data_IF_775226169390
#
_entry.id   IF_775226169390
#
_cell.length_a   1.000
_cell.length_b   1.000
_cell.length_c   1.000
_cell.angle_alpha   90.00
_cell.angle_beta   90.00
_cell.angle_gamma   90.00
#
_symmetry.space_group_name_H-M   'P 1'
#
loop_
_entity.id
_entity.type
_entity.pdbx_description
1 polymer ?
#
# COMPACT_ATOMS: atom_id res chain seq x y z
N UNK A 1 15.02 15.14 18.09
CA UNK A 1 14.35 14.41 17.75
C UNK A 1 14.82 12.87 17.41
N UNK A 2 14.77 12.01 17.65
CA UNK A 2 14.87 10.51 17.07
C UNK A 2 14.43 10.59 15.73
N UNK A 3 15.48 10.09 14.70
CA UNK A 3 15.57 9.95 13.22
C UNK A 3 14.65 9.26 12.89
N UNK A 4 13.20 9.41 12.39
CA UNK A 4 12.40 7.92 11.62
C UNK A 4 13.10 7.15 10.99
N UNK A 5 12.51 6.19 11.73
CA UNK A 5 13.38 4.45 11.15
C UNK A 5 12.63 4.03 9.47
N UNK A 6 14.05 4.42 8.98
CA UNK A 6 13.69 4.44 7.11
C UNK A 6 13.09 2.02 7.33
N UNK A 7 11.91 2.28 6.53
CA UNK A 7 11.22 0.78 6.01
C UNK A 7 12.41 -0.11 5.24
N UNK A 8 12.35 -0.88 6.36
CA UNK A 8 13.61 -2.31 5.82
C UNK A 8 12.78 -3.30 5.11
N UNK A 9 11.00 -3.20 4.81
CA UNK A 9 10.35 -4.44 3.26
C UNK A 9 9.72 -3.04 2.54
N UNK A 10 9.49 -3.89 1.73
CA UNK A 10 8.51 -3.12 0.46
C UNK A 10 7.24 -3.32 0.84
N UNK A 11 6.40 -4.01 1.92
CA UNK A 11 5.51 -3.69 2.94
C UNK A 11 4.83 -2.72 3.62
N UNK A 12 6.10 -2.36 4.64
CA UNK A 12 6.40 -0.82 5.34
C UNK A 12 6.29 0.08 4.55
N UNK A 13 7.55 0.25 3.95
CA UNK A 13 7.20 1.59 2.30
C UNK A 13 6.35 1.74 1.78
N UNK A 14 5.70 0.71 1.07
CA UNK A 14 4.10 1.57 0.57
C UNK A 14 2.98 1.62 1.50
N UNK A 15 3.08 1.25 2.97
CA UNK A 15 2.11 1.16 3.79
C UNK A 15 2.48 2.34 4.21
N UNK A 16 3.69 2.79 4.38
CA UNK A 16 3.98 4.38 5.00
C UNK A 16 3.96 5.30 3.73
N UNK A 17 3.77 5.07 2.17
CA UNK A 17 3.74 6.24 1.50
C UNK A 17 2.24 6.38 1.10
N UNK A 18 1.23 5.17 1.03
CA UNK A 18 0.12 5.56 1.39
C UNK A 18 -0.67 5.93 2.29
N UNK A 19 -0.11 5.78 3.52
CA UNK A 19 -0.44 6.73 4.49
C UNK A 19 -0.17 8.02 4.53
N UNK A 20 1.10 8.60 4.09
CA UNK A 20 1.39 10.17 3.81
C UNK A 20 0.08 10.22 2.77
N UNK A 21 0.17 9.46 1.57
CA UNK A 21 -0.52 9.73 0.71
C UNK A 21 -1.67 11.31 0.76
N UNK A 22 -2.34 10.52 1.94
CA UNK A 22 -3.55 10.32 2.72
C UNK A 22 -3.68 11.73 4.00
N UNK A 23 -2.62 11.97 3.97
CA UNK A 23 -1.99 13.29 5.02
C UNK A 23 -1.98 13.09 6.61
N UNK A 24 -2.39 11.35 6.82
CA UNK A 24 -2.40 10.67 8.03
C UNK A 24 -1.37 10.31 8.95
N UNK A 25 -1.27 11.02 10.18
CA UNK A 25 -0.88 10.40 10.87
C UNK A 25 -0.48 8.94 11.22
N UNK A 26 0.44 8.17 11.87
CA UNK A 26 0.21 6.68 12.28
C UNK A 26 -0.53 6.56 13.45
N UNK A 27 -1.38 7.44 14.40
CA UNK A 27 -2.44 6.93 14.78
C UNK A 27 -3.82 7.25 14.62
N UNK A 28 -4.00 8.38 13.63
CA UNK A 28 -5.25 8.42 12.84
C UNK A 28 -5.23 7.29 11.76
N UNK A 29 -4.27 6.25 11.09
CA UNK A 29 -4.61 5.38 10.42
C UNK A 29 -4.84 4.29 11.56
N UNK A 30 -4.12 4.03 12.46
CA UNK A 30 -4.36 2.84 13.13
C UNK A 30 -5.98 3.16 14.21
N UNK A 31 -6.58 4.06 14.25
CA UNK A 31 -7.86 4.86 14.45
C UNK A 31 -8.76 4.07 13.37
N UNK A 32 -8.62 4.00 12.00
CA UNK A 32 -9.17 3.92 10.97
C UNK A 32 -9.55 2.35 11.16
N UNK A 33 -8.77 1.48 11.34
CA UNK A 33 -8.75 0.19 11.45
C UNK A 33 -9.50 -0.26 13.23
N UNK A 34 -9.52 0.49 13.99
CA UNK A 34 -10.48 0.30 14.94
C UNK A 34 -9.52 -0.44 16.31
N UNK A 35 -7.99 0.56 15.82
CA UNK A 35 -6.93 0.37 17.70
C UNK A 35 -7.88 1.53 17.98
N UNK A 36 -8.08 1.31 19.12
CA UNK A 36 -8.40 2.36 20.01
C UNK A 36 -7.81 3.29 20.92
N UNK A 37 -6.74 2.74 21.61
CA UNK A 37 -5.51 3.39 22.09
C UNK A 37 -4.63 4.10 20.98
N UNK A 38 -4.45 5.55 21.50
CA UNK A 38 -3.71 5.97 20.31
C UNK A 38 -2.42 6.04 20.38
N UNK A 39 -1.70 5.49 21.24
CA UNK A 39 -0.11 5.48 21.43
C UNK A 39 0.07 4.18 21.77
N UNK A 40 -0.81 2.87 21.85
CA UNK A 40 -0.27 1.92 21.26
C UNK A 40 -0.76 1.55 20.05
N UNK A 41 -1.80 1.98 19.02
CA UNK A 41 -2.07 2.00 17.70
C UNK A 41 -1.21 2.96 16.63
N UNK A 42 -0.68 3.52 17.42
CA UNK A 42 0.80 4.09 15.98
C UNK A 42 2.02 3.73 16.36
N UNK A 43 1.87 3.26 17.48
CA UNK A 43 3.36 1.78 17.64
C UNK A 43 3.17 0.97 16.75
N UNK A 44 1.90 0.20 16.78
CA UNK A 44 1.81 -1.06 16.39
C UNK A 44 1.85 -0.37 14.68
N UNK A 45 1.50 0.33 13.98
CA UNK A 45 1.54 1.17 12.76
C UNK A 45 3.12 1.16 12.19
N UNK A 46 3.65 1.68 13.22
CA UNK A 46 5.15 2.03 13.24
C UNK A 46 5.72 0.74 12.80
N UNK A 47 5.22 -0.30 13.47
CA UNK A 47 6.14 -1.21 13.61
C UNK A 47 6.09 -2.03 12.06
N UNK A 48 4.77 -1.97 11.68
CA UNK A 48 4.44 -2.12 10.15
C UNK A 48 5.20 -1.62 9.17
N UNK A 49 5.28 -0.28 9.33
CA UNK A 49 5.71 0.36 8.47
C UNK A 49 7.64 0.15 8.70
N UNK A 50 8.09 -0.05 9.51
CA UNK A 50 8.90 0.02 9.83
C UNK A 50 9.80 -1.44 9.75
N UNK A 51 8.72 -2.72 8.85
CA UNK A 51 9.50 -3.58 8.68
C UNK A 51 9.79 -4.66 9.59
N UNK A 52 9.22 -4.05 11.39
CA UNK A 52 9.63 -4.85 12.76
C UNK A 52 8.74 -5.86 12.50
N UNK A 53 7.16 -5.94 12.26
CA UNK A 53 6.44 -7.01 12.43
C UNK A 53 5.83 -6.58 10.81
N UNK A 54 5.24 -7.73 10.18
CA UNK A 54 4.10 -8.13 9.47
C UNK A 54 3.00 -7.90 9.92
N UNK A 55 2.01 -7.38 9.03
CA UNK A 55 0.82 -7.56 9.72
C UNK A 55 0.08 -8.72 9.42
N UNK A 56 -0.51 -9.51 10.25
CA UNK A 56 -1.67 -11.22 9.42
C UNK A 56 -2.38 -10.58 8.30
N UNK A 57 -3.18 -11.73 7.58
CA UNK A 57 -3.73 -10.95 6.49
C UNK A 57 -4.86 -10.21 6.93
N UNK A 58 -5.16 -10.15 8.02
CA UNK A 58 -6.62 -10.07 8.52
C UNK A 58 -6.57 -8.76 8.44
N UNK A 59 -5.30 -7.98 9.25
CA UNK A 59 -4.97 -6.49 9.50
C UNK A 59 -4.42 -5.93 8.25
N UNK A 60 -4.04 -6.78 7.15
CA UNK A 60 -3.48 -6.39 6.01
C UNK A 60 -4.58 -5.89 4.83
N UNK A 61 -5.89 -6.42 5.05
CA UNK A 61 -7.30 -6.12 4.53
C UNK A 61 -7.46 -5.06 5.19
N UNK A 62 -7.83 -4.82 6.24
CA UNK A 62 -8.12 -3.66 7.02
C UNK A 62 -7.47 -2.37 6.41
N UNK A 63 -6.01 -2.83 6.57
CA UNK A 63 -5.50 -1.16 6.32
C UNK A 63 -5.73 -1.21 4.98
N UNK A 64 -5.51 -2.00 3.94
CA UNK A 64 -5.98 -1.21 2.27
C UNK A 64 -7.24 -0.78 2.32
N UNK A 65 -8.42 -1.86 3.01
CA UNK A 65 -9.47 -0.87 2.96
C UNK A 65 -9.85 0.71 3.72
N UNK A 66 -8.90 0.95 4.74
CA UNK A 66 -9.03 2.22 5.04
C UNK A 66 -8.37 3.13 3.85
N UNK A 67 -7.49 2.31 3.65
CA UNK A 67 -6.45 3.23 2.45
C UNK A 67 -6.95 3.42 1.12
N UNK A 68 -8.13 2.91 0.90
CA UNK A 68 -8.65 2.61 0.26
C UNK A 68 -8.14 2.24 -1.21
N UNK A 69 -6.96 0.76 -1.28
CA UNK A 69 -6.10 0.76 -2.26
C UNK A 69 -6.48 -0.97 -1.93
N UNK A 70 -5.83 -1.60 -3.27
CA UNK A 70 -6.05 -3.41 -3.45
C UNK A 70 -4.60 -3.59 -2.61
N UNK A 71 -5.05 -4.71 -1.68
CA UNK A 71 -3.53 -5.33 -0.55
C UNK A 71 -2.75 -5.42 -1.24
N UNK A 72 -2.54 -5.69 -2.87
CA UNK A 72 -1.53 -6.11 -3.84
C UNK A 72 -1.20 -4.72 -3.76
N UNK A 73 -1.03 -3.81 -3.59
CA UNK A 73 -0.34 -2.52 -3.65
C UNK A 73 0.78 -2.46 -2.70
N UNK A 74 0.32 -3.26 -1.52
CA UNK A 74 1.61 -3.43 -0.12
C UNK A 74 2.78 -4.34 -0.84
N UNK A 75 2.72 -5.06 -1.80
CA UNK A 75 3.75 -6.05 -2.39
C UNK A 75 4.27 -5.68 -3.59
N UNK A 76 4.07 -4.33 -4.06
CA UNK A 76 4.63 -3.44 -5.38
C UNK A 76 6.12 -3.29 -5.12
N UNK A 77 6.91 -4.45 -5.93
CA UNK A 77 8.52 -4.00 -5.54
C UNK A 77 8.87 -2.63 -6.07
N UNK A 78 8.00 -1.92 -7.04
CA UNK A 78 8.89 -0.85 -7.74
C UNK A 78 7.27 0.15 -7.51
N UNK A 79 8.21 1.42 -7.62
CA UNK A 79 7.03 2.65 -7.74
C UNK A 79 6.25 2.78 -8.88
N UNK A 80 7.00 2.39 -10.09
CA UNK A 80 5.93 2.14 -11.44
C UNK A 80 4.99 0.83 -11.28
N UNK A 81 5.60 -0.46 -10.61
CA UNK A 81 4.33 -1.55 -10.18
C UNK A 81 3.16 -0.89 -9.31
N UNK A 82 3.45 -0.08 -8.74
CA UNK A 82 2.53 0.66 -7.12
C UNK A 82 1.54 1.58 -7.95
N UNK A 83 2.24 1.81 -9.20
CA UNK A 83 1.23 3.33 -10.10
C UNK A 83 0.57 2.52 -10.78
N UNK A 84 0.72 1.56 -11.78
CA UNK A 84 0.40 0.65 -12.47
C UNK A 84 -1.14 -0.16 -11.39
N UNK A 85 -0.62 -0.83 -10.55
CA UNK A 85 -1.86 -1.88 -9.42
C UNK A 85 -2.88 -0.04 -8.79
N UNK A 86 -2.37 0.93 -8.92
CA UNK A 86 -3.60 1.89 -7.59
C UNK A 86 -4.27 2.22 -9.27
N UNK A 87 -3.38 2.25 -10.49
CA UNK A 87 -4.55 3.43 -11.22
C UNK A 87 -5.50 1.91 -11.95
N UNK A 88 -4.95 0.76 -12.46
CA UNK A 88 -5.82 -0.11 -12.63
C UNK A 88 -7.62 -0.45 -12.02
N UNK A 89 -6.80 -0.51 -10.26
CA UNK A 89 -7.66 -1.14 -9.86
C UNK A 89 -8.87 0.07 -9.61
N UNK A 90 -8.94 1.21 -10.04
CA UNK A 90 -10.04 2.59 -9.56
C UNK A 90 -10.90 2.45 -11.41
N UNK A 91 -10.62 1.22 -11.91
CA UNK A 91 -11.14 1.54 -13.28
C UNK A 91 -12.51 0.53 -13.29
N UNK A 92 -13.42 0.83 -14.10
CA UNK A 92 -14.37 -0.38 -14.38
C UNK A 92 -13.33 -1.77 -14.51
N UNK A 93 -14.26 -2.27 -14.48
CA UNK A 93 -13.47 -4.02 -14.94
C UNK A 93 -13.45 -4.15 -16.51
N UNK A 94 -14.01 -3.35 -17.64
CA UNK A 94 -13.87 -3.72 -18.94
C UNK A 94 -12.82 -2.74 -19.26
N UNK A 95 -12.47 -1.16 -18.80
CA UNK A 95 -11.40 -0.38 -18.85
C UNK A 95 -10.04 -1.13 -18.44
N UNK A 96 -10.05 -1.53 -16.97
CA UNK A 96 -9.15 -2.81 -16.53
C UNK A 96 -9.01 -3.84 -17.80
N UNK A 97 -9.64 -4.47 -18.20
CA UNK A 97 -9.49 -5.46 -19.65
C UNK A 97 -8.54 -4.64 -20.50
N UNK A 98 -9.23 -3.32 -20.98
CA UNK A 98 -8.77 -2.85 -22.22
C UNK A 98 -7.13 -2.22 -21.59
N UNK A 99 -6.80 -2.05 -20.43
CA UNK A 99 -5.51 -1.33 -20.05
C UNK A 99 -4.47 -2.83 -19.97
N UNK A 100 -5.25 -3.91 -19.71
CA UNK A 100 -3.90 -4.98 -19.59
C UNK A 100 -3.76 -5.35 -21.22
N UNK A 101 -4.77 -5.35 -22.34
CA UNK A 101 -4.22 -5.37 -23.57
C UNK A 101 -3.69 -4.50 -24.04
N UNK A 102 -3.71 -3.30 -23.76
CA UNK A 102 -2.95 -2.33 -24.24
C UNK A 102 -1.39 -2.48 -23.42
N UNK A 103 -1.52 -3.13 -22.31
CA UNK A 103 -0.03 -3.82 -21.57
C UNK A 103 0.90 -4.83 -22.61
N UNK A 104 0.02 -5.90 -22.72
CA UNK A 104 0.09 -6.79 -23.42
C UNK A 104 1.03 -6.33 -24.76
N UNK A 105 0.12 -5.82 -25.84
CA UNK A 105 0.91 -4.94 -26.79
C UNK A 105 2.13 -4.36 -27.14
N UNK A 106 2.16 -3.60 -26.30
CA UNK A 106 3.81 -3.17 -25.38
C UNK A 106 4.88 -4.49 -25.59
N UNK A 107 4.34 -5.39 -24.27
CA UNK A 107 5.37 -6.47 -24.09
C UNK A 107 5.49 -7.28 -25.33
N UNK A 108 4.51 -7.23 -26.19
CA UNK A 108 4.74 -7.62 -27.68
C UNK A 108 5.48 -7.13 -28.94
N UNK A 109 5.06 -5.93 -28.94
CA UNK A 109 6.45 -5.01 -29.36
C UNK A 109 7.89 -5.13 -29.04
N UNK A 110 8.43 -5.38 -27.69
CA UNK A 110 9.38 -5.33 -27.53
C UNK A 110 10.24 -6.62 -27.81
N UNK A 111 9.64 -7.48 -28.88
CA UNK A 111 10.50 -8.60 -29.45
C UNK A 111 10.71 -8.12 -30.88
N UNK A 112 11.28 -7.04 -31.20
CA UNK A 112 11.46 -6.00 -32.35
C UNK A 112 12.95 -5.52 -32.54
#
# INVERSE_FOLDING_TARGET
MPQPKTPSTIYGKRLRSARIARGWTQAQLAERIGMVDSVSGATRVSRYETGQHDPDPATSEALAKALGLPVAYFHATSDVLAEVILLVSKLPLAKQREALEKLKEFAGKTKG
#
